data_IF_065084726116
#
_entry.id   IF_065084726116
#
_cell.length_a   1.000
_cell.length_b   1.000
_cell.length_c   1.000
_cell.angle_alpha   90.00
_cell.angle_beta   90.00
_cell.angle_gamma   90.00
#
_symmetry.space_group_name_H-M   'P 1'
#
loop_
_entity.id
_entity.type
_entity.pdbx_description
1 polymer ?
#
# COMPACT_ATOMS: atom_id res chain seq x y z
N UNK A 1 11.09 -5.10 3.63
CA UNK A 1 12.30 -5.28 3.19
C UNK A 1 12.99 -4.66 4.37
N UNK A 2 12.21 -2.94 4.70
CA UNK A 2 12.99 -1.92 5.29
C UNK A 2 12.14 -1.14 6.21
N UNK A 3 11.06 -1.81 7.07
CA UNK A 3 10.48 -1.70 8.29
C UNK A 3 10.82 -3.16 9.16
N UNK A 4 11.56 -2.92 10.20
CA UNK A 4 11.87 -3.21 11.39
C UNK A 4 10.78 -3.48 12.20
N UNK A 5 10.00 -5.24 12.42
CA UNK A 5 8.82 -5.31 12.96
C UNK A 5 8.02 -6.01 11.64
N UNK A 6 8.19 -5.58 10.56
CA UNK A 6 7.32 -5.90 9.15
C UNK A 6 7.49 -7.77 9.16
N UNK A 7 6.51 -8.42 9.09
CA UNK A 7 6.30 -10.00 8.28
C UNK A 7 6.90 -10.31 7.20
N UNK A 8 7.89 -11.00 7.01
CA UNK A 8 8.71 -11.44 6.05
C UNK A 8 7.87 -11.43 5.05
N UNK A 9 8.72 -10.86 4.09
CA UNK A 9 8.11 -10.83 2.36
C UNK A 9 8.18 -12.33 1.90
N UNK A 10 6.60 -12.69 1.30
CA UNK A 10 7.38 -14.19 0.42
C UNK A 10 7.37 -13.73 -1.00
N UNK A 11 6.92 -13.13 -1.68
CA UNK A 11 6.62 -12.79 -2.89
C UNK A 11 6.05 -11.63 -3.54
N UNK A 12 6.52 -10.72 -4.80
CA UNK A 12 5.62 -9.17 -5.02
C UNK A 12 5.65 -10.17 -6.62
N UNK A 13 4.67 -9.65 -6.81
CA UNK A 13 3.95 -9.89 -8.33
C UNK A 13 3.44 -8.77 -9.16
N UNK A 14 3.38 -8.22 -10.50
CA UNK A 14 2.90 -7.47 -11.38
C UNK A 14 1.73 -8.46 -12.09
N UNK A 15 1.56 -9.58 -11.90
CA UNK A 15 0.67 -10.21 -13.21
C UNK A 15 -0.96 -9.87 -12.17
N UNK A 16 -1.71 -9.42 -12.72
CA UNK A 16 -3.22 -8.69 -12.18
C UNK A 16 -3.62 -10.01 -11.84
N UNK A 17 -4.71 -9.93 -10.61
CA UNK A 17 -5.38 -11.06 -9.81
C UNK A 17 -6.95 -10.33 -9.62
N UNK A 18 -7.56 -10.37 -10.56
CA UNK A 18 -9.15 -9.64 -10.30
C UNK A 18 -8.86 -8.32 -10.32
N UNK A 19 -9.04 -7.51 -9.59
CA UNK A 19 -9.04 -6.19 -9.39
C UNK A 19 -7.94 -5.10 -9.50
N UNK A 20 -6.69 -6.08 -8.65
CA UNK A 20 -5.38 -5.79 -8.02
C UNK A 20 -4.80 -6.01 -9.28
N UNK A 21 -3.87 -5.02 -9.80
CA UNK A 21 -3.03 -4.87 -10.95
C UNK A 21 -1.55 -5.14 -10.82
N UNK A 22 -1.49 -5.79 -9.02
CA UNK A 22 -0.52 -6.54 -8.76
C UNK A 22 -0.67 -6.90 -7.12
N UNK A 23 0.31 -8.04 -6.83
CA UNK A 23 -0.24 -8.34 -5.36
C UNK A 23 1.33 -8.47 -4.28
N UNK A 24 1.43 -8.13 -3.10
CA UNK A 24 2.46 -8.56 -2.29
C UNK A 24 2.58 -9.44 -1.22
N UNK A 25 2.86 -10.25 -1.01
CA UNK A 25 2.21 -11.37 -0.36
C UNK A 25 3.27 -11.38 0.97
N UNK A 26 3.17 -11.32 2.50
CA UNK A 26 3.34 -11.59 3.30
C UNK A 26 3.23 -13.28 3.94
N UNK A 27 4.48 -13.94 4.54
CA UNK A 27 4.68 -15.20 4.97
C UNK A 27 4.94 -15.41 6.73
N UNK A 28 4.13 -14.96 7.24
CA UNK A 28 4.14 -15.09 8.85
C UNK A 28 5.37 -16.70 9.12
N UNK A 29 6.26 -16.15 9.74
CA UNK A 29 7.25 -17.58 9.57
C UNK A 29 6.77 -18.42 10.94
N UNK A 30 5.63 -17.86 11.73
CA UNK A 30 4.93 -18.57 12.92
C UNK A 30 3.55 -17.99 13.42
N UNK A 31 2.20 -18.84 13.55
CA UNK A 31 0.93 -18.28 13.65
C UNK A 31 1.05 -17.12 15.42
N UNK A 32 1.28 -15.86 15.04
CA UNK A 32 1.32 -14.93 15.77
C UNK A 32 -0.49 -14.74 16.62
N UNK A 33 -0.67 -15.08 17.64
CA UNK A 33 -1.62 -14.39 18.36
C UNK A 33 -1.96 -13.27 18.76
N UNK A 34 -0.51 -12.37 19.06
CA UNK A 34 -0.45 -11.43 19.19
C UNK A 34 0.15 -10.40 18.09
N UNK A 35 0.11 -9.09 18.42
CA UNK A 35 0.92 -8.28 17.41
C UNK A 35 1.51 -7.03 18.51
N UNK A 36 2.85 -6.52 18.15
CA UNK A 36 3.35 -5.38 19.59
C UNK A 36 2.87 -4.03 18.31
N UNK A 37 2.76 -3.24 19.57
CA UNK A 37 2.85 -1.91 18.81
C UNK A 37 3.86 -1.54 17.28
N UNK A 38 5.34 -1.58 17.57
CA UNK A 38 5.80 -1.54 16.82
C UNK A 38 5.75 -2.44 15.38
N UNK A 39 5.13 -4.04 15.08
CA UNK A 39 4.73 -4.33 14.55
C UNK A 39 3.73 -3.65 13.53
N UNK A 40 2.92 -3.34 14.37
CA UNK A 40 1.63 -2.31 13.55
C UNK A 40 2.02 -0.99 13.03
N UNK A 41 2.76 -0.72 13.65
CA UNK A 41 3.44 0.53 13.50
C UNK A 41 4.22 0.82 11.74
N UNK A 42 4.88 -0.56 12.03
CA UNK A 42 5.90 -1.04 10.33
C UNK A 42 4.55 -1.12 9.51
N UNK A 43 3.37 -2.28 9.61
CA UNK A 43 2.08 -2.32 8.66
C UNK A 43 1.73 -0.81 8.31
N UNK A 44 1.34 -0.25 9.34
CA UNK A 44 0.74 1.48 8.84
C UNK A 44 1.91 2.06 7.89
N UNK A 45 3.35 1.68 8.16
CA UNK A 45 4.13 2.43 7.12
C UNK A 45 4.23 1.56 5.65
N UNK A 46 3.97 0.08 5.88
CA UNK A 46 4.01 -0.84 4.71
C UNK A 46 2.59 -0.49 3.72
N UNK A 47 1.59 -0.13 4.43
CA UNK A 47 0.15 0.36 3.48
C UNK A 47 0.83 1.69 2.58
N UNK A 48 1.20 2.62 3.07
CA UNK A 48 2.08 3.78 2.34
C UNK A 48 2.77 3.67 1.19
N UNK A 49 3.04 2.69 1.11
CA UNK A 49 4.55 2.57 0.31
C UNK A 49 4.11 2.87 -1.29
N UNK A 50 3.05 1.87 -1.93
CA UNK A 50 2.57 2.24 -3.32
C UNK A 50 2.38 3.35 -3.54
N UNK A 51 1.35 4.54 -2.54
CA UNK A 51 0.80 5.78 -3.03
C UNK A 51 2.30 6.75 -2.73
N UNK A 52 3.19 6.34 -1.32
CA UNK A 52 4.42 7.38 -1.17
C UNK A 52 5.65 7.21 -3.07
N UNK A 53 5.31 5.68 -3.35
CA UNK A 53 6.34 5.21 -4.60
C UNK A 53 5.64 6.50 -5.80
N UNK A 54 4.32 6.28 -5.96
CA UNK A 54 3.80 7.02 -6.87
C UNK A 54 3.79 8.39 -7.23
N UNK A 55 3.99 9.01 -6.00
CA UNK A 55 3.99 10.67 -5.55
C UNK A 55 6.13 11.09 -5.78
N UNK A 56 6.70 10.26 -5.67
CA UNK A 56 8.03 10.55 -5.64
C UNK A 56 8.14 10.09 -7.42
N UNK A 57 7.60 9.36 -7.95
CA UNK A 57 8.04 8.84 -9.16
C UNK A 57 6.86 9.95 -10.05
N UNK A 58 5.99 10.06 -9.85
CA UNK A 58 5.11 10.73 -11.01
C UNK A 58 4.88 12.34 -10.79
N UNK A 59 4.86 12.31 -9.24
CA UNK A 59 4.51 14.11 -8.85
C UNK A 59 3.50 13.88 -7.97
N UNK A 60 2.82 14.58 -7.01
CA UNK A 60 1.59 14.53 -5.97
C UNK A 60 0.49 14.87 -7.09
N UNK A 61 0.55 15.57 -8.24
CA UNK A 61 -0.84 15.88 -9.45
C UNK A 61 -1.05 14.74 -9.53
N UNK A 62 0.03 13.62 -10.29
CA UNK A 62 -0.36 12.12 -10.70
C UNK A 62 -0.43 11.02 -9.51
N UNK A 63 -0.54 11.46 -8.79
CA UNK A 63 -1.26 10.28 -7.94
C UNK A 63 -2.42 9.51 -7.96
N UNK A 64 -2.58 8.28 -8.05
CA UNK A 64 -4.01 7.64 -8.44
C UNK A 64 -5.14 7.80 -7.16
N UNK A 65 -5.78 6.62 -7.62
CA UNK A 65 -7.02 6.25 -6.07
C UNK A 65 -6.42 4.45 -6.19
N UNK A 66 -5.60 3.99 -7.09
CA UNK A 66 -5.26 3.08 -6.56
C UNK A 66 -4.87 2.57 -5.28
N UNK A 67 -4.18 3.57 -4.11
CA UNK A 67 -3.94 3.18 -2.88
C UNK A 67 -5.44 3.27 -1.89
N UNK A 68 -6.49 3.33 -2.56
CA UNK A 68 -7.69 3.96 -1.88
C UNK A 68 -8.18 2.83 -0.76
N UNK A 69 -7.65 1.53 -1.34
CA UNK A 69 -7.67 0.01 -0.19
C UNK A 69 -6.78 0.10 0.52
N UNK A 70 -5.41 0.75 0.43
CA UNK A 70 -4.51 0.39 1.53
C UNK A 70 -4.60 1.82 2.50
N UNK A 71 -5.27 3.16 2.03
CA UNK A 71 -5.57 3.75 2.97
C UNK A 71 -6.84 3.86 4.05
N UNK A 72 -7.63 2.99 3.33
CA UNK A 72 -8.54 2.46 4.10
C UNK A 72 -8.57 1.41 5.21
N UNK A 73 -7.50 0.41 5.20
CA UNK A 73 -6.46 -0.47 5.90
C UNK A 73 -6.20 0.00 7.08
N UNK A 74 -4.90 1.43 6.70
CA UNK A 74 -4.29 1.94 7.65
C UNK A 74 -5.41 2.57 8.37
N UNK A 75 -6.81 3.49 8.32
CA UNK A 75 -7.26 4.12 9.07
C UNK A 75 -7.93 3.70 9.80
N UNK A 76 -8.15 2.35 9.55
CA UNK A 76 -9.25 0.76 10.29
C UNK A 76 -8.31 0.36 11.27
N UNK A 77 -6.94 0.27 10.94
CA UNK A 77 -5.90 -0.63 11.78
C UNK A 77 -5.58 0.38 12.89
N UNK A 78 -5.41 2.06 12.76
CA UNK A 78 -5.28 3.41 13.52
C UNK A 78 -6.31 3.42 14.40
N UNK A 79 -7.60 3.20 14.03
CA UNK A 79 -8.61 3.44 15.02
C UNK A 79 -8.40 1.88 15.85
N UNK A 80 -8.36 0.99 15.35
CA UNK A 80 -8.55 -0.12 16.57
C UNK A 80 -7.13 0.12 17.19
N UNK A 81 -6.09 0.56 17.12
CA UNK A 81 -4.81 0.75 18.05
C UNK A 81 -5.58 1.62 18.96
N UNK A 82 -6.03 2.60 18.99
CA UNK A 82 -6.25 3.81 19.52
C UNK A 82 -7.45 3.16 20.20
N UNK A 83 -8.68 2.56 19.59
CA UNK A 83 -9.88 2.80 20.23
C UNK A 83 -9.89 0.95 21.14
N UNK A 84 -9.38 -0.34 20.69
CA UNK A 84 -9.30 -1.39 21.14
C UNK A 84 -8.16 -2.02 21.92
N UNK A 85 -7.10 -1.45 21.41
CA UNK A 85 -5.87 -2.04 21.81
C UNK A 85 -4.75 -0.58 23.05
N UNK A 86 -5.38 0.01 23.29
CA UNK A 86 -5.01 1.18 24.31
C UNK A 86 -3.74 1.80 23.74
N UNK A 87 -3.52 1.86 22.66
CA UNK A 87 -2.02 2.03 22.09
C UNK A 87 -1.91 4.05 21.99
N UNK A 88 -2.68 4.48 22.82
CA UNK A 88 -2.40 6.26 22.74
C UNK A 88 -2.47 6.22 24.16
N UNK A 89 -1.37 6.98 24.60
CA UNK A 89 -0.73 7.30 25.89
C UNK A 89 -1.85 8.68 26.38
N UNK A 90 -2.05 9.52 25.39
CA UNK A 90 -3.53 9.96 25.74
C UNK A 90 -4.81 9.45 26.69
N UNK A 91 -5.06 8.65 25.77
CA UNK A 91 -6.84 8.33 26.23
C UNK A 91 -6.70 6.76 27.06
N UNK A 92 -5.38 6.72 27.46
CA UNK A 92 -4.79 4.97 27.90
C UNK A 92 -5.31 4.00 27.79
N UNK A 93 -4.94 3.03 28.23
CA UNK A 93 -5.58 1.43 28.36
C UNK A 93 -7.05 1.47 28.63
N UNK A 94 -8.18 1.80 27.82
CA UNK A 94 -9.08 2.26 27.94
C UNK A 94 -9.54 1.35 26.12
N UNK A 95 -10.76 0.83 26.32
CA UNK A 95 -11.24 0.73 24.82
C UNK A 95 -13.25 1.33 24.90
N UNK A 96 -13.03 1.78 23.58
CA UNK A 96 -13.76 2.76 23.01
C UNK A 96 -14.64 2.07 22.24
N UNK A 97 -15.16 1.14 22.69
CA UNK A 97 -16.47 0.69 21.47
C UNK A 97 -17.63 1.21 21.52
N UNK A 98 -18.53 1.35 20.64
CA UNK A 98 -19.67 1.23 20.84
C UNK A 98 -20.04 -0.38 20.66
N UNK A 99 -20.65 -0.69 21.72
CA UNK A 99 -21.31 -1.64 21.96
C UNK A 99 -22.44 -2.20 20.57
N UNK A 100 -21.40 -2.44 19.93
CA UNK A 100 -22.69 -3.79 19.12
C UNK A 100 -23.29 -4.64 19.66
N UNK A 101 -24.43 -4.16 20.34
CA UNK A 101 -24.99 -5.11 20.56
C UNK A 101 -25.69 -5.65 19.45
N UNK A 102 -25.70 -7.18 19.15
CA UNK A 102 -26.32 -7.89 17.84
C UNK A 102 -27.98 -7.04 17.37
N UNK A 103 -27.67 -6.81 16.46
CA UNK A 103 -29.04 -6.17 15.93
C UNK A 103 -30.22 -7.38 15.80
N UNK A 104 -31.07 -8.05 17.08
CA UNK A 104 -31.63 -9.19 17.07
C UNK A 104 -33.36 -7.91 16.43
N UNK A 105 -33.53 -8.75 15.15
CA UNK A 105 -34.95 -8.45 14.56
C UNK A 105 -35.44 -6.76 14.04
N UNK A 106 -34.75 -6.20 13.16
CA UNK A 106 -35.15 -4.99 12.47
C UNK A 106 -35.40 -3.64 13.10
N UNK A 107 -34.78 -3.22 14.33
CA UNK A 107 -34.89 -2.00 14.51
C UNK A 107 -33.55 -1.64 14.30
N UNK A 108 -33.46 -0.64 14.03
CA UNK A 108 -32.34 0.20 13.87
C UNK A 108 -32.39 1.15 15.36
N UNK A 109 -31.84 0.78 16.54
CA UNK A 109 -31.57 1.55 17.82
C UNK A 109 -30.27 2.46 17.07
N UNK A 110 -30.73 3.79 16.95
CA UNK A 110 -29.71 4.31 17.24
C UNK A 110 -28.67 4.64 18.19
N UNK A 111 -26.93 4.55 17.26
CA UNK A 111 -25.96 4.11 18.36
C UNK A 111 -25.65 5.19 19.26
N UNK A 112 -26.18 5.26 20.71
CA UNK A 112 -25.69 5.96 21.44
C UNK A 112 -24.19 5.53 21.44
N UNK A 113 -23.54 6.55 21.09
CA UNK A 113 -21.50 6.71 21.17
C UNK A 113 -22.30 6.81 22.78
N UNK A 114 -21.52 5.91 24.09
CA UNK A 114 -21.28 7.10 25.45
C UNK A 114 -20.05 7.41 25.59
N UNK A 115 -19.58 8.05 24.26
CA UNK A 115 -18.16 9.02 24.14
C UNK A 115 -18.64 10.61 24.11
N UNK A 116 -18.00 11.35 25.01
CA UNK A 116 -17.67 12.40 25.25
C UNK A 116 -17.54 13.36 24.20
N UNK A 117 -17.73 14.03 23.19
CA UNK A 117 -17.36 15.35 22.26
C UNK A 117 -15.67 15.51 22.14
N UNK A 118 -15.49 15.91 23.65
CA UNK A 118 -13.82 15.64 23.97
C UNK A 118 -13.03 14.23 23.84
N UNK A 119 -13.53 13.59 24.06
CA UNK A 119 -12.70 11.90 24.21
C UNK A 119 -13.00 11.57 22.60
N UNK A 120 -14.19 11.90 21.71
CA UNK A 120 -14.36 11.68 20.65
C UNK A 120 -13.02 12.29 19.38
N UNK A 121 -13.22 13.64 19.77
CA UNK A 121 -11.95 14.31 19.32
C UNK A 121 -10.47 14.33 19.70
N UNK A 122 -10.24 13.61 20.81
CA UNK A 122 -9.00 12.79 20.80
C UNK A 122 -8.81 12.02 20.12
N UNK A 123 -9.79 11.07 20.24
CA UNK A 123 -9.39 9.80 19.21
C UNK A 123 -8.71 10.11 18.08
N UNK A 124 -10.12 11.12 17.63
CA UNK A 124 -9.29 11.16 15.82
C UNK A 124 -8.13 11.76 15.77
N UNK A 125 -7.77 12.84 16.55
CA UNK A 125 -6.61 13.29 16.87
C UNK A 125 -5.10 12.34 16.58
N UNK A 126 -5.65 11.06 17.43
CA UNK A 126 -4.48 10.53 18.10
C UNK A 126 -4.53 8.90 16.85
N UNK A 127 -5.24 8.68 16.08
CA UNK A 127 -5.92 8.01 14.82
C UNK A 127 -4.78 8.65 13.99
N UNK A 128 -5.22 10.22 13.49
CA UNK A 128 -4.73 10.88 12.46
C UNK A 128 -2.91 11.10 12.80
N UNK A 129 -2.49 10.62 13.74
CA UNK A 129 -1.37 10.80 14.56
C UNK A 129 -0.42 10.01 14.30
N UNK A 130 -1.12 8.60 14.30
CA UNK A 130 -0.65 7.26 14.13
C UNK A 130 -0.55 7.11 12.25
N UNK A 131 -1.42 7.69 11.74
CA UNK A 131 -1.72 7.19 10.02
C UNK A 131 -0.54 8.27 9.27
N UNK A 132 -0.46 9.68 10.08
CA UNK A 132 0.88 10.78 9.49
C UNK A 132 1.94 10.09 10.08
N UNK A 133 2.40 9.19 10.84
CA UNK A 133 3.58 8.98 11.65
C UNK A 133 4.17 7.56 10.48
N UNK A 134 2.90 6.97 10.64
CA UNK A 134 3.02 5.32 8.95
C UNK A 134 3.10 5.86 7.54
N UNK A 135 2.70 6.89 7.28
CA UNK A 135 3.01 7.89 5.99
C UNK A 135 4.44 8.42 6.26
N UNK A 136 4.59 9.46 7.22
CA UNK A 136 6.00 9.94 6.88
C UNK A 136 7.18 8.73 7.23
N UNK A 137 7.01 7.87 7.69
CA UNK A 137 8.01 6.31 8.03
C UNK A 137 8.04 5.65 6.72
N UNK A 138 7.18 5.58 5.87
CA UNK A 138 7.33 5.20 4.42
C UNK A 138 8.21 5.94 3.55
N UNK A 139 7.53 7.63 3.70
CA UNK A 139 8.06 9.01 2.83
C UNK A 139 9.72 8.37 3.21
N UNK A 140 10.18 8.48 4.49
CA UNK A 140 11.69 8.49 4.85
C UNK A 140 12.07 7.43 4.30
N UNK A 141 11.48 6.06 4.36
CA UNK A 141 12.73 4.90 3.96
C UNK A 141 12.49 4.83 2.01
N UNK A 142 11.38 5.12 2.04
CA UNK A 142 11.42 5.08 0.34
C UNK A 142 12.68 6.01 -0.39
N UNK A 143 12.47 6.98 0.13
CA UNK A 143 13.43 8.35 -0.35
C UNK A 143 14.86 8.38 0.18
N UNK A 144 15.18 7.47 1.14
CA UNK A 144 16.47 6.91 1.58
C UNK A 144 16.94 5.68 0.50
N UNK A 145 15.68 4.89 -0.38
CA UNK A 145 15.99 3.55 -0.83
C UNK A 145 15.22 3.58 -2.20
N UNK A 146 15.28 5.09 -2.98
CA UNK A 146 15.04 5.26 -3.96
C UNK A 146 15.57 3.88 -5.53
N UNK A 147 16.63 4.11 -5.09
CA UNK A 147 17.57 3.36 -5.67
C UNK A 147 16.83 1.35 -5.93
N UNK A 148 16.76 1.07 -4.66
CA UNK A 148 16.34 -0.05 -4.36
C UNK A 148 15.19 -0.21 -5.29
N UNK A 149 14.08 0.72 -4.88
CA UNK A 149 12.73 0.66 -5.63
C UNK A 149 13.02 0.64 -7.79
N UNK A 150 13.74 1.25 -7.63
CA UNK A 150 13.95 1.26 -9.15
C UNK A 150 14.30 0.09 -9.73
N UNK A 151 15.34 -0.57 -8.62
CA UNK A 151 16.16 -2.64 -9.29
C UNK A 151 14.86 -2.96 -9.24
N UNK A 152 14.40 -2.93 -8.00
CA UNK A 152 13.06 -3.83 -7.60
C UNK A 152 12.10 -4.01 -9.18
N UNK A 153 11.53 -2.90 -9.56
CA UNK A 153 10.66 -2.37 -10.27
C UNK A 153 11.25 -3.00 -11.89
N UNK A 154 12.35 -2.76 -12.48
CA UNK A 154 13.19 -3.80 -13.22
C UNK A 154 12.94 -5.31 -13.47
N UNK A 155 13.42 -5.64 -12.12
CA UNK A 155 13.18 -7.04 -12.02
C UNK A 155 11.77 -7.13 -12.06
N UNK A 156 10.79 -6.49 -11.52
CA UNK A 156 9.43 -6.85 -11.85
C UNK A 156 9.00 -6.81 -13.15
N UNK A 157 9.53 -6.22 -14.27
CA UNK A 157 9.06 -5.51 -15.44
C UNK A 157 9.70 -6.74 -16.27
N UNK A 158 10.95 -7.39 -15.80
CA UNK A 158 11.63 -8.77 -16.58
C UNK A 158 10.84 -9.59 -16.10
N UNK A 159 10.94 -10.41 -15.19
CA UNK A 159 10.02 -11.39 -14.57
C UNK A 159 9.05 -11.98 -13.88
N UNK A 160 8.18 -10.13 -13.87
CA UNK A 160 6.77 -10.39 -13.32
C UNK A 160 6.43 -10.48 -11.80
N UNK A 161 7.51 -12.04 -11.75
CA UNK A 161 7.12 -12.22 -9.86
C UNK A 161 8.39 -12.03 -9.26
N UNK A 162 8.70 -11.94 -8.41
CA UNK A 162 9.87 -11.80 -7.61
C UNK A 162 9.72 -12.47 -6.29
N UNK A 163 10.71 -13.76 -5.83
CA UNK A 163 10.22 -14.11 -4.68
C UNK A 163 11.54 -13.30 -3.58
N UNK A 164 11.29 -13.00 -1.95
CA UNK A 164 12.08 -12.32 -0.95
C UNK A 164 13.46 -12.66 -1.19
N UNK A 165 13.89 -13.64 -1.45
CA UNK A 165 15.23 -14.45 -1.91
C UNK A 165 15.70 -13.67 -3.57
N UNK A 166 14.95 -13.69 -4.81
CA UNK A 166 15.56 -12.44 -5.48
C UNK A 166 15.48 -11.47 -5.55
N UNK A 167 14.47 -10.89 -5.02
CA UNK A 167 14.46 -9.68 -4.35
C UNK A 167 15.74 -8.97 -3.66
N UNK A 168 16.25 -9.89 -2.80
CA UNK A 168 17.36 -9.81 -2.09
C UNK A 168 18.34 -9.83 -2.58
N UNK A 169 18.72 -10.57 -4.02
CA UNK A 169 20.26 -10.93 -4.25
C UNK A 169 20.00 -9.89 -5.72
N UNK A 170 18.98 -9.19 -6.20
CA UNK A 170 18.73 -8.40 -7.40
C UNK A 170 19.55 -6.78 -6.36
N UNK A 171 18.97 -6.60 -5.15
CA UNK A 171 19.65 -5.23 -4.10
C UNK A 171 21.39 -5.77 -4.08
N UNK A 172 21.26 -6.79 -4.11
CA UNK A 172 23.17 -6.74 -3.93
C UNK A 172 23.56 -6.55 -5.26
N UNK A 173 22.84 -6.78 -5.96
CA UNK A 173 23.74 -6.63 -8.05
C UNK A 173 23.79 -8.08 -8.35
N UNK A 174 23.70 -8.93 -7.81
CA UNK A 174 23.42 -10.66 -8.44
C UNK A 174 22.48 -11.02 -9.81
N UNK A 175 22.63 -11.44 -10.70
CA UNK A 175 21.64 -11.93 -11.72
C UNK A 175 20.39 -13.16 -10.93
N UNK A 176 19.48 -12.96 -11.28
CA UNK A 176 18.38 -13.90 -10.83
C UNK A 176 19.36 -14.89 -12.39
N UNK A 177 19.14 -16.55 -11.78
CA UNK A 177 19.22 -17.36 -12.71
C UNK A 177 18.04 -18.19 -12.67
N UNK A 178 16.71 -18.32 -13.25
CA UNK A 178 16.00 -19.31 -13.50
C UNK A 178 16.03 -20.44 -13.90
N UNK A 179 16.44 -21.74 -13.80
CA UNK A 179 16.31 -23.05 -14.50
C UNK A 179 15.02 -23.21 -14.94
N UNK A 180 15.34 -23.31 -16.43
CA UNK A 180 14.11 -23.08 -17.85
C UNK A 180 13.15 -24.22 -17.00
N UNK A 181 13.55 -25.71 -16.40
CA UNK A 181 12.68 -26.78 -15.81
C UNK A 181 11.41 -26.56 -14.98
N UNK A 182 11.30 -25.52 -14.31
CA UNK A 182 10.28 -24.97 -13.97
C UNK A 182 8.78 -24.77 -14.79
N UNK A 183 8.56 -25.56 -16.07
CA UNK A 183 7.60 -25.29 -17.02
C UNK A 183 6.54 -26.60 -16.45
N UNK A 184 6.21 -26.42 -15.16
CA UNK A 184 4.29 -26.81 -15.25
C UNK A 184 3.63 -26.19 -14.80
N UNK A 185 2.43 -25.76 -15.58
CA UNK A 185 1.47 -24.85 -15.47
C UNK A 185 1.07 -24.26 -16.35
N UNK A 186 1.07 -23.78 -17.89
CA UNK A 186 0.41 -22.60 -18.46
C UNK A 186 1.04 -22.58 -19.61
N UNK A 187 0.20 -22.60 -20.89
CA UNK A 187 0.91 -22.58 -22.16
C UNK A 187 1.61 -21.03 -22.59
N UNK A 188 2.36 -21.44 -23.40
CA UNK A 188 3.58 -20.88 -23.83
C UNK A 188 2.92 -18.99 -24.48
N UNK A 189 2.53 -17.87 -24.01
CA UNK A 189 2.69 -16.88 -24.62
C UNK A 189 3.71 -16.36 -25.34
N UNK A 190 3.34 -16.68 -26.72
CA UNK A 190 4.75 -15.65 -27.38
C UNK A 190 4.81 -14.72 -26.92
N UNK A 191 6.20 -14.49 -27.30
CA UNK A 191 7.06 -13.10 -27.29
C UNK A 191 6.78 -12.24 -27.80
N UNK A 192 6.00 -10.91 -27.64
CA UNK A 192 5.64 -9.88 -28.92
C UNK A 192 6.62 -8.97 -28.24
N UNK A 193 7.99 -9.20 -29.60
CA UNK A 193 8.96 -8.05 -29.70
C UNK A 193 7.76 -6.83 -29.59
N UNK A 194 8.01 -5.81 -28.62
CA UNK A 194 7.88 -4.31 -28.75
C UNK A 194 9.11 -3.82 -29.83
N UNK A 195 8.52 -3.73 -30.90
CA UNK A 195 9.31 -3.04 -32.25
C UNK A 195 8.77 -1.44 -31.89
N UNK A 196 9.80 -0.99 -31.17
CA UNK A 196 10.40 0.75 -30.83
C UNK A 196 9.54 1.16 -32.14
N UNK A 197 8.95 1.94 -32.29
CA UNK A 197 7.99 3.00 -33.30
C UNK A 197 8.68 4.42 -32.76
N UNK A 198 9.39 4.86 -33.33
CA UNK A 198 9.74 6.28 -33.41
C UNK A 198 8.57 6.77 -33.12
N UNK A 199 8.04 7.65 -32.18
CA UNK A 199 7.19 8.72 -32.02
C UNK A 199 7.90 10.21 -32.19
N UNK A 200 8.31 10.43 -33.45
CA UNK A 200 8.97 12.22 -33.07
C UNK A 200 7.85 12.68 -34.82
N UNK A 201 7.31 14.03 -34.08
CA UNK A 201 6.46 14.63 -35.14
C UNK A 201 4.98 14.34 -35.15
N UNK A 202 4.15 15.17 -34.72
CA UNK A 202 3.36 16.13 -35.18
C UNK A 202 2.91 16.86 -34.55
N UNK A 203 3.07 18.10 -33.86
CA UNK A 203 2.20 18.98 -33.23
C UNK A 203 1.15 19.87 -33.84
N UNK A 204 0.19 19.31 -34.71
CA UNK A 204 -0.92 19.98 -35.64
C UNK A 204 -1.23 21.80 -34.86
N UNK A 205 -1.47 22.34 -35.26
CA UNK A 205 -2.04 23.60 -34.61
C UNK A 205 -3.09 23.70 -35.27
N UNK A 206 -3.81 23.85 -34.12
CA UNK A 206 -5.51 24.72 -34.14
C UNK A 206 -5.56 26.00 -34.72
N UNK A 207 -6.24 26.31 -35.32
CA UNK A 207 -6.32 27.32 -35.69
C UNK A 207 -7.75 28.29 -34.62
N UNK A 208 -7.80 29.39 -34.76
CA UNK A 208 -8.69 30.14 -33.86
C UNK A 208 -9.36 30.84 -34.62
N UNK A 209 -10.91 30.43 -35.09
CA UNK A 209 -12.05 31.34 -35.90
C UNK A 209 -12.73 31.95 -34.42
N UNK A 210 -12.37 33.52 -34.40
CA UNK A 210 -13.06 33.81 -33.60
C UNK A 210 -14.52 33.85 -34.66
N UNK A 211 -16.11 34.46 -34.35
CA UNK A 211 -17.58 34.75 -35.08
C UNK A 211 -18.25 35.24 -33.64
N UNK A 212 -17.84 36.32 -33.60
CA UNK A 212 -19.16 37.64 -32.96
C UNK A 212 -20.53 37.26 -34.08
N UNK A 213 -21.34 37.23 -32.94
CA UNK A 213 -22.82 38.31 -33.72
C UNK A 213 -24.00 37.01 -33.48
N UNK A 214 -24.49 37.69 -32.71
CA UNK A 214 -25.81 39.32 -32.69
C UNK A 214 -26.79 38.32 -30.94
#
# INVERSE_FOLDING_TARGET
LNAKGHEPLHKVTIIPRGRALGVTMWLPERDKLAHTYSELNAQLASLFGGRIAEELIYGKENITTGAGNDIQQATNLAKRMVKEFGFSDKLGPLRYESNQEEVFLGHSVAQQTNISDETARLIDTEVRGLVQKGESKAKKIITSKIKHLHIIAKGLLEFETLTASEIKDLLKGKKILRDDDDNDIGEPRKKNKIKNTNVNKQVGSVPLTAKNTS
#
